data_IF_290054898100
#
_entry.id   IF_290054898100
#
_cell.length_a   1.000
_cell.length_b   1.000
_cell.length_c   1.000
_cell.angle_alpha   90.00
_cell.angle_beta   90.00
_cell.angle_gamma   90.00
#
_symmetry.space_group_name_H-M   'P 1'
#
loop_
_entity.id
_entity.type
_entity.pdbx_description
1 polymer ?
#
# COMPACT_ATOMS: atom_id res chain seq x y z
N UNK A 1 5.33 -47.65 -4.44
CA UNK A 1 4.61 -46.48 -3.67
C UNK A 1 3.26 -46.84 -4.52
N UNK A 2 2.12 -47.19 -3.91
CA UNK A 2 0.93 -47.54 -4.39
C UNK A 2 -0.11 -45.57 -4.08
N UNK A 3 -0.28 -44.88 -5.78
CA UNK A 3 -1.24 -43.86 -5.73
C UNK A 3 -2.10 -44.60 -6.00
N UNK A 4 -3.38 -44.06 -4.37
CA UNK A 4 -4.40 -44.16 -4.15
C UNK A 4 -5.26 -43.87 -5.36
N UNK A 5 -5.82 -44.18 -5.94
CA UNK A 5 -6.71 -43.70 -7.28
C UNK A 5 -8.02 -43.66 -6.89
N UNK A 6 -8.52 -42.57 -6.25
CA UNK A 6 -10.15 -41.83 -5.59
C UNK A 6 -10.41 -41.67 -7.36
N UNK A 7 -11.09 -43.37 -7.64
CA UNK A 7 -11.69 -43.24 -9.01
C UNK A 7 -13.63 -42.70 -8.59
N UNK A 8 -13.92 -41.91 -9.33
CA UNK A 8 -15.48 -42.09 -8.69
C UNK A 8 -16.04 -43.23 -8.72
N UNK A 9 -16.42 -43.58 -7.98
CA UNK A 9 -17.77 -45.05 -8.44
C UNK A 9 -18.84 -45.62 -8.76
N UNK A 10 -19.60 -44.12 -8.73
CA UNK A 10 -21.05 -43.96 -9.43
C UNK A 10 -20.88 -44.07 -10.91
N UNK A 11 -21.60 -45.14 -11.71
CA UNK A 11 -22.01 -45.20 -12.72
C UNK A 11 -22.80 -43.63 -13.27
N UNK A 12 -22.52 -42.59 -13.92
CA UNK A 12 -23.14 -42.03 -14.96
C UNK A 12 -23.51 -40.64 -14.11
N UNK A 13 -22.12 -40.03 -13.84
CA UNK A 13 -21.78 -38.49 -13.06
C UNK A 13 -20.80 -37.88 -13.47
N UNK A 14 -20.78 -36.08 -14.01
CA UNK A 14 -19.90 -35.42 -14.60
C UNK A 14 -18.85 -35.48 -13.40
N UNK A 15 -17.19 -34.46 -13.65
CA UNK A 15 -16.40 -34.89 -12.55
C UNK A 15 -15.89 -33.11 -13.12
N UNK A 16 -15.23 -32.64 -12.56
CA UNK A 16 -14.13 -31.95 -12.53
C UNK A 16 -12.50 -32.13 -12.22
N UNK A 17 -11.70 -31.55 -12.43
CA UNK A 17 -10.08 -31.48 -11.62
C UNK A 17 -9.18 -30.23 -12.12
N UNK A 18 -8.89 -30.02 -10.98
CA UNK A 18 -8.47 -28.41 -10.65
C UNK A 18 -6.70 -28.64 -10.72
N UNK A 19 -6.06 -28.20 -11.78
CA UNK A 19 -4.41 -27.74 -10.81
C UNK A 19 -4.31 -26.53 -10.68
N UNK A 20 -4.23 -25.91 -9.47
CA UNK A 20 -3.51 -24.47 -9.14
C UNK A 20 -2.24 -24.72 -9.52
N UNK A 21 -2.01 -23.38 -9.81
CA UNK A 21 -0.51 -22.79 -10.09
C UNK A 21 -0.48 -21.56 -9.41
N UNK A 22 0.06 -21.65 -8.50
CA UNK A 22 0.80 -20.34 -7.50
C UNK A 22 1.69 -19.64 -8.11
N UNK A 23 2.07 -18.49 -8.22
CA UNK A 23 3.11 -17.73 -9.04
C UNK A 23 3.80 -16.69 -8.06
N UNK A 24 5.04 -17.21 -8.69
CA UNK A 24 6.14 -16.21 -8.16
C UNK A 24 6.63 -15.52 -8.87
N UNK A 25 5.55 -14.13 -9.29
CA UNK A 25 5.83 -12.91 -9.98
C UNK A 25 7.05 -12.72 -10.18
N UNK A 26 7.04 -11.89 -11.48
CA UNK A 26 8.58 -11.42 -11.64
C UNK A 26 8.80 -10.15 -10.83
N UNK A 27 7.75 -9.15 -9.91
CA UNK A 27 7.56 -8.67 -9.41
C UNK A 27 8.04 -9.36 -7.50
N UNK A 28 8.04 -10.21 -7.62
CA UNK A 28 8.14 -10.87 -5.98
C UNK A 28 6.76 -10.28 -5.15
N UNK A 29 6.37 -10.19 -5.58
CA UNK A 29 4.94 -10.10 -4.76
C UNK A 29 3.60 -11.30 -4.37
N UNK A 30 3.50 -11.81 -5.51
CA UNK A 30 3.40 -12.91 -5.74
C UNK A 30 3.64 -13.91 -4.86
N UNK A 31 3.42 -14.96 -3.92
CA UNK A 31 4.13 -15.56 -2.85
C UNK A 31 3.87 -16.89 -2.44
N UNK A 32 2.57 -16.97 -3.07
CA UNK A 32 2.42 -18.74 -3.16
C UNK A 32 2.98 -19.60 -3.87
N UNK A 33 3.63 -20.30 -3.04
CA UNK A 33 4.01 -21.52 -3.81
C UNK A 33 3.28 -22.39 -4.98
N UNK A 34 4.52 -22.39 -5.85
CA UNK A 34 4.37 -23.15 -7.25
C UNK A 34 3.00 -24.22 -7.29
N UNK A 35 3.05 -25.01 -6.35
CA UNK A 35 2.37 -26.20 -6.19
C UNK A 35 0.82 -25.51 -5.26
N UNK A 36 0.63 -24.52 -4.98
CA UNK A 36 -0.77 -23.89 -4.39
C UNK A 36 -1.21 -24.66 -2.73
N UNK A 37 -0.06 -25.29 -2.42
CA UNK A 37 0.22 -25.71 -1.20
C UNK A 37 -0.49 -25.03 -0.13
N UNK A 38 -2.13 -25.30 0.49
CA UNK A 38 -2.18 -24.33 1.50
C UNK A 38 -3.46 -23.40 0.99
N UNK A 39 -3.74 -23.60 -0.40
CA UNK A 39 -5.19 -22.73 -1.09
C UNK A 39 -6.39 -23.24 -0.65
N UNK A 40 -7.31 -22.67 -0.11
CA UNK A 40 -8.81 -23.42 -0.18
C UNK A 40 -9.34 -23.38 -1.81
N UNK A 41 -9.98 -24.24 -1.63
CA UNK A 41 -10.75 -24.08 -2.34
C UNK A 41 -12.54 -24.58 -2.28
N UNK A 42 -13.28 -23.81 -3.10
CA UNK A 42 -14.83 -24.36 -2.93
C UNK A 42 -15.30 -24.37 -4.43
N UNK A 43 -15.95 -25.44 -4.15
CA UNK A 43 -16.26 -25.66 -5.37
C UNK A 43 -17.92 -25.57 -5.40
N UNK A 44 -18.59 -25.26 -6.22
CA UNK A 44 -20.18 -24.98 -6.03
C UNK A 44 -21.06 -25.48 -7.48
N UNK A 45 -21.63 -26.25 -7.13
CA UNK A 45 -22.78 -26.53 -8.79
C UNK A 45 -24.06 -27.08 -7.87
N UNK A 46 -25.12 -26.45 -8.65
CA UNK A 46 -26.53 -26.84 -8.09
C UNK A 46 -26.64 -26.45 -6.66
N UNK A 47 -27.07 -27.07 -6.32
CA UNK A 47 -27.29 -27.54 -4.89
C UNK A 47 -25.77 -27.84 -3.47
N UNK A 48 -24.87 -28.35 -4.50
CA UNK A 48 -24.17 -28.97 -3.43
C UNK A 48 -23.06 -28.28 -3.51
N UNK A 49 -21.87 -27.64 -2.54
CA UNK A 49 -20.75 -26.85 -2.03
C UNK A 49 -19.89 -28.26 -1.68
N UNK A 50 -18.99 -27.62 -2.57
CA UNK A 50 -17.28 -29.11 -1.71
C UNK A 50 -16.27 -28.25 -1.81
N UNK A 51 -15.80 -28.27 -0.45
CA UNK A 51 -14.24 -27.72 0.09
C UNK A 51 -13.19 -28.30 -0.13
N UNK A 52 -12.06 -27.79 -0.56
CA UNK A 52 -10.88 -28.77 -0.57
C UNK A 52 -9.47 -27.78 0.13
N UNK A 53 -8.39 -28.44 0.68
CA UNK A 53 -7.17 -27.61 0.78
C UNK A 53 -5.90 -28.07 0.41
N UNK A 54 -5.38 -27.72 -1.07
CA UNK A 54 -4.39 -28.24 -1.55
C UNK A 54 -3.04 -28.31 -0.12
N UNK A 55 -2.71 -29.70 -0.29
CA UNK A 55 -1.48 -30.26 0.16
C UNK A 55 -1.40 -31.14 1.38
N UNK A 56 -3.39 -30.34 1.89
CA UNK A 56 -2.99 -31.18 3.36
C UNK A 56 -2.70 -32.98 3.48
N UNK A 57 -2.15 -33.31 4.52
CA UNK A 57 -1.86 -34.22 4.68
C UNK A 57 -2.72 -35.62 5.00
N UNK A 58 -2.87 -36.55 3.92
CA UNK A 58 -3.85 -37.44 4.38
C UNK A 58 -2.86 -39.11 5.21
N UNK A 59 -3.17 -38.46 6.25
CA UNK A 59 -2.69 -39.89 6.94
C UNK A 59 -1.20 -39.59 7.29
N UNK A 60 -0.33 -40.64 8.42
CA UNK A 60 1.10 -40.30 8.34
C UNK A 60 2.06 -40.73 7.45
N UNK A 61 2.02 -41.50 5.90
CA UNK A 61 2.26 -42.04 5.14
C UNK A 61 2.13 -41.30 3.92
N UNK A 62 1.00 -40.28 3.73
CA UNK A 62 0.53 -40.17 1.93
C UNK A 62 0.80 -38.59 1.84
N UNK A 63 0.99 -38.28 0.65
CA UNK A 63 0.85 -36.94 0.34
C UNK A 63 -0.72 -36.74 -0.25
N UNK A 64 -1.57 -36.01 -0.12
CA UNK A 64 -2.78 -36.14 -0.92
C UNK A 64 -2.16 -35.28 -2.18
N UNK A 65 -3.17 -35.97 -3.46
CA UNK A 65 -3.19 -35.27 -4.94
C UNK A 65 -3.19 -33.77 -4.72
N UNK A 66 -2.44 -32.96 -5.40
CA UNK A 66 -2.05 -31.55 -5.60
C UNK A 66 -3.33 -31.28 -6.56
N UNK A 67 -3.90 -32.14 -7.22
CA UNK A 67 -4.73 -31.78 -8.05
C UNK A 67 -6.08 -32.53 -7.51
N UNK A 68 -7.38 -31.36 -6.94
CA UNK A 68 -8.12 -31.67 -6.44
C UNK A 68 -8.91 -32.25 -7.86
N UNK A 69 -9.61 -33.23 -7.03
CA UNK A 69 -10.99 -33.90 -7.97
C UNK A 69 -12.28 -33.85 -7.66
N UNK A 70 -13.46 -33.39 -8.22
CA UNK A 70 -14.67 -33.20 -7.33
C UNK A 70 -15.74 -33.73 -8.53
N UNK A 71 -16.47 -34.55 -7.75
CA UNK A 71 -17.64 -35.01 -8.31
C UNK A 71 -19.19 -33.84 -8.69
N UNK A 72 -19.40 -33.63 -9.95
CA UNK A 72 -20.59 -32.73 -10.26
C UNK A 72 -22.06 -33.95 -10.28
N UNK A 73 -22.18 -34.62 -10.27
CA UNK A 73 -23.35 -35.31 -10.39
C UNK A 73 -23.76 -35.44 -11.61
N UNK A 74 -25.35 -34.74 -12.48
CA UNK A 74 -25.59 -34.85 -13.52
C UNK A 74 -25.32 -33.23 -14.01
N UNK A 75 -24.35 -32.05 -13.29
CA UNK A 75 -24.21 -30.92 -13.60
C UNK A 75 -22.71 -31.15 -14.50
N UNK A 76 -23.50 -30.11 -15.86
CA UNK A 76 -22.21 -30.22 -16.81
C UNK A 76 -21.33 -29.17 -17.01
N UNK A 77 -21.37 -28.42 -15.61
CA UNK A 77 -20.33 -27.50 -15.58
C UNK A 77 -20.35 -26.99 -13.83
N UNK A 78 -19.98 -26.47 -13.80
CA UNK A 78 -19.36 -26.12 -12.33
C UNK A 78 -19.92 -24.54 -11.72
N UNK A 79 -20.63 -23.90 -11.29
CA UNK A 79 -21.39 -22.18 -11.38
C UNK A 79 -20.22 -21.46 -10.90
N UNK A 80 -19.71 -21.89 -10.40
CA UNK A 80 -18.73 -20.95 -9.59
C UNK A 80 -17.40 -21.81 -8.57
N UNK A 81 -15.82 -21.71 -9.23
CA UNK A 81 -14.75 -21.99 -8.12
C UNK A 81 -14.45 -20.97 -7.59
N UNK A 82 -14.19 -20.96 -6.42
CA UNK A 82 -13.25 -20.09 -5.86
C UNK A 82 -12.27 -20.48 -4.87
N UNK A 83 -11.46 -19.55 -4.92
CA UNK A 83 -9.58 -20.06 -4.50
C UNK A 83 -9.26 -18.76 -3.75
N UNK A 84 -8.88 -19.21 -2.75
CA UNK A 84 -7.82 -18.22 -1.70
C UNK A 84 -7.03 -18.69 -1.44
N UNK A 85 -5.85 -18.16 -2.63
CA UNK A 85 -4.56 -18.73 -2.29
C UNK A 85 -3.67 -18.40 -0.57
N UNK A 86 -2.87 -19.25 -1.32
CA UNK A 86 -1.53 -19.30 0.40
C UNK A 86 -1.22 -17.77 0.82
N UNK A 87 -1.09 -16.88 -0.21
CA UNK A 87 -0.94 -15.41 -0.27
C UNK A 87 -2.22 -14.76 0.48
N UNK A 88 -3.33 -15.38 0.48
CA UNK A 88 -4.88 -14.48 0.80
C UNK A 88 -5.41 -13.89 -0.45
N UNK A 89 -4.84 -13.74 -1.56
CA UNK A 89 -5.71 -13.66 -2.86
C UNK A 89 -7.07 -14.56 -3.13
N UNK A 90 -8.08 -13.84 -3.32
CA UNK A 90 -9.38 -13.95 -3.48
C UNK A 90 -9.22 -14.75 -5.10
N UNK A 91 -9.92 -15.73 -5.29
CA UNK A 91 -9.98 -15.14 -7.02
C UNK A 91 -11.39 -16.53 -7.00
N UNK A 92 -12.23 -16.28 -8.29
CA UNK A 92 -13.01 -17.38 -8.92
C UNK A 92 -13.00 -16.96 -9.96
N UNK A 93 -13.67 -18.40 -10.60
CA UNK A 93 -13.58 -18.90 -11.66
C UNK A 93 -15.43 -19.50 -11.78
N UNK A 94 -15.81 -18.79 -13.48
CA UNK A 94 -16.89 -18.88 -13.49
C UNK A 94 -17.34 -19.57 -14.38
N UNK A 95 -18.74 -20.77 -14.39
CA UNK A 95 -18.99 -21.75 -15.45
C UNK A 95 -18.32 -22.57 -15.86
N UNK A 96 -17.57 -23.08 -15.62
CA UNK A 96 -16.37 -23.69 -15.57
C UNK A 96 -17.06 -25.34 -16.51
N UNK A 97 -16.66 -25.26 -17.65
CA UNK A 97 -17.31 -26.91 -18.12
C UNK A 97 -16.45 -28.42 -17.13
N UNK A 98 -17.55 -29.17 -17.14
CA UNK A 98 -17.45 -30.68 -16.67
C UNK A 98 -16.76 -31.20 -17.53
N UNK A 99 -15.86 -32.43 -17.06
CA UNK A 99 -15.27 -33.67 -17.95
C UNK A 99 -14.28 -33.22 -17.72
N UNK A 100 -13.30 -32.28 -17.61
CA UNK A 100 -11.89 -31.93 -18.12
C UNK A 100 -10.99 -31.24 -16.89
N UNK A 101 -9.61 -31.34 -17.14
CA UNK A 101 -8.98 -30.56 -16.14
C UNK A 101 -9.15 -29.23 -16.38
N UNK A 102 -8.84 -28.17 -15.63
CA UNK A 102 -8.42 -26.84 -15.53
C UNK A 102 -7.00 -26.28 -15.04
N UNK A 103 -7.09 -25.81 -15.60
CA UNK A 103 -5.84 -24.92 -14.88
C UNK A 103 -5.90 -23.84 -14.90
N UNK A 104 -6.00 -23.60 -13.20
CA UNK A 104 -6.20 -22.44 -12.96
C UNK A 104 -4.17 -21.71 -12.43
N UNK A 105 -4.06 -20.48 -12.70
CA UNK A 105 -3.18 -19.46 -12.03
C UNK A 105 -3.77 -18.95 -11.28
N UNK A 106 -2.61 -18.78 -10.31
CA UNK A 106 -2.75 -17.44 -9.60
C UNK A 106 -3.13 -16.46 -10.41
N UNK A 107 -3.57 -15.21 -10.00
CA UNK A 107 -3.49 -14.03 -10.42
C UNK A 107 -2.70 -13.14 -9.58
N UNK A 108 -1.68 -12.36 -10.23
CA UNK A 108 -1.17 -11.68 -9.69
C UNK A 108 -1.91 -10.01 -8.98
N UNK A 109 -2.31 -9.87 -7.89
CA UNK A 109 -3.35 -9.15 -7.12
C UNK A 109 -2.70 -8.73 -5.97
N UNK A 110 -2.79 -7.45 -5.54
CA UNK A 110 -3.12 -6.68 -3.98
C UNK A 110 -4.15 -7.07 -3.51
N UNK A 111 -4.64 -7.93 -2.30
CA UNK A 111 -5.75 -8.48 -2.24
C UNK A 111 -6.39 -7.57 -1.23
N UNK A 112 -5.16 -6.74 -0.98
CA UNK A 112 -7.06 -5.81 -0.26
C UNK A 112 -5.73 -4.09 -0.40
N UNK A 113 -6.48 -2.90 -0.70
CA UNK A 113 -6.46 -1.34 -1.23
C UNK A 113 -7.25 -0.66 -0.47
N UNK A 114 -6.76 0.61 -0.10
CA UNK A 114 -7.48 1.78 -0.22
C UNK A 114 -7.67 2.12 -1.40
N UNK A 115 -8.84 2.95 -0.94
CA UNK A 115 -9.49 3.42 -2.33
C UNK A 115 -8.79 4.54 -3.00
N UNK A 116 -8.97 4.83 -3.84
CA UNK A 116 -7.92 5.77 -5.49
C UNK A 116 -8.85 6.80 -5.44
N UNK A 117 -7.88 7.86 -5.70
CA UNK A 117 -8.32 9.26 -6.21
C UNK A 117 -7.70 9.63 -7.39
N UNK A 118 -8.58 10.15 -8.43
CA UNK A 118 -8.54 10.46 -9.92
C UNK A 118 -9.13 12.23 -9.81
N UNK A 119 -7.68 12.71 -10.38
CA UNK A 119 -8.52 13.82 -11.08
C UNK A 119 -8.11 14.17 -12.58
N UNK A 120 -9.30 15.09 -13.05
CA UNK A 120 -9.49 15.59 -14.33
C UNK A 120 -8.12 16.96 -14.70
N UNK A 121 -7.13 16.63 -15.46
CA UNK A 121 -6.33 17.55 -15.88
C UNK A 121 -6.25 18.43 -16.89
N UNK A 122 -7.18 18.44 -17.53
CA UNK A 122 -7.87 18.93 -18.96
C UNK A 122 -7.59 18.23 -19.75
N UNK A 123 -7.75 16.65 -20.09
CA UNK A 123 -7.09 16.22 -20.84
C UNK A 123 -7.92 15.01 -20.87
N UNK A 124 -7.62 13.94 -19.41
CA UNK A 124 -8.12 12.66 -18.76
C UNK A 124 -7.90 12.90 -17.50
N UNK A 125 -8.64 11.99 -16.75
CA UNK A 125 -8.19 11.20 -15.36
C UNK A 125 -6.80 10.96 -15.33
N UNK A 126 -6.09 11.82 -14.06
CA UNK A 126 -5.07 11.24 -13.67
C UNK A 126 -5.48 10.62 -12.27
N UNK A 127 -4.40 9.42 -11.90
CA UNK A 127 -4.25 8.87 -10.75
C UNK A 127 -3.83 10.16 -9.70
N UNK A 128 -3.86 10.43 -8.38
CA UNK A 128 -3.78 11.34 -7.75
C UNK A 128 -2.53 10.20 -6.22
N UNK A 129 -3.87 9.59 -5.17
CA UNK A 129 -2.69 8.95 -4.60
C UNK A 129 -4.04 7.85 -4.15
N UNK A 130 -3.79 6.88 -3.98
CA UNK A 130 -4.53 6.20 -3.01
C UNK A 130 -4.98 6.84 -1.40
N UNK A 131 -5.80 6.30 -0.89
CA UNK A 131 -6.29 7.23 0.28
C UNK A 131 -6.99 6.40 1.27
N UNK A 132 -7.11 7.04 2.96
CA UNK A 132 -8.12 6.40 3.65
C UNK A 132 -6.78 5.28 4.63
N UNK A 133 -5.60 5.42 4.02
CA UNK A 133 -5.03 4.24 4.70
C UNK A 133 -4.54 4.64 5.93
N UNK A 134 -4.81 5.45 6.68
CA UNK A 134 -4.84 5.87 8.10
C UNK A 134 -5.79 5.25 8.97
N UNK A 135 -7.23 5.48 8.11
CA UNK A 135 -8.38 4.83 8.63
C UNK A 135 -9.01 3.42 8.87
N UNK A 136 -7.72 2.62 8.45
CA UNK A 136 -8.01 1.40 8.84
C UNK A 136 -8.62 0.64 9.98
N UNK A 137 -9.86 -0.15 9.78
CA UNK A 137 -10.47 -0.56 11.02
C UNK A 137 -10.10 -1.63 10.94
N UNK A 138 -9.57 -1.96 12.77
CA UNK A 138 -9.61 -3.59 13.05
C UNK A 138 -8.16 -3.92 12.18
N UNK A 139 -7.57 -3.18 11.89
CA UNK A 139 -5.86 -3.45 11.07
C UNK A 139 -4.63 -3.72 12.63
N UNK A 140 -4.42 -5.30 12.47
CA UNK A 140 -4.00 -5.95 13.26
C UNK A 140 -2.31 -5.71 13.53
N UNK A 141 -1.72 -5.21 14.74
CA UNK A 141 -0.85 -4.53 15.10
C UNK A 141 0.31 -5.78 16.31
N UNK A 142 -0.81 -6.55 16.61
CA UNK A 142 0.25 -7.20 18.20
C UNK A 142 -1.22 -8.14 18.58
N UNK A 143 -0.89 -9.25 19.67
CA UNK A 143 -1.56 -9.98 20.64
C UNK A 143 -2.22 -8.81 20.91
N UNK A 144 -3.56 -8.62 20.93
CA UNK A 144 -4.90 -8.29 21.85
C UNK A 144 -4.58 -6.35 21.29
N UNK A 145 -3.92 -6.10 20.13
CA UNK A 145 -4.01 -4.70 19.73
C UNK A 145 -3.99 -4.51 18.51
N UNK A 146 -4.66 -3.63 18.07
CA UNK A 146 -5.18 -3.35 16.52
C UNK A 146 -5.12 -1.95 16.43
N UNK A 147 -4.61 -1.22 15.23
CA UNK A 147 -4.34 0.20 15.06
C UNK A 147 -5.57 1.18 15.46
N UNK A 148 -5.36 2.00 15.98
CA UNK A 148 -6.64 3.29 16.21
C UNK A 148 -6.57 3.86 14.76
N UNK A 149 -8.42 3.56 14.30
CA UNK A 149 -8.00 4.29 12.97
C UNK A 149 -8.04 6.27 13.03
N UNK A 150 -7.46 6.79 12.24
CA UNK A 150 -7.62 7.66 11.98
C UNK A 150 -8.50 8.45 11.03
N UNK A 151 -9.88 9.09 10.90
CA UNK A 151 -10.85 8.70 10.09
C UNK A 151 -10.96 10.49 9.38
N UNK A 152 -10.05 10.91 9.42
CA UNK A 152 -9.24 12.18 8.81
C UNK A 152 -8.21 11.63 7.74
N UNK A 153 -8.37 12.02 6.69
CA UNK A 153 -6.77 12.15 6.01
C UNK A 153 -6.63 13.19 4.61
N UNK A 154 -5.57 13.88 4.74
CA UNK A 154 -5.08 15.58 3.55
C UNK A 154 -4.77 14.84 2.87
N UNK A 155 -4.97 14.99 1.16
CA UNK A 155 -4.74 14.80 0.26
C UNK A 155 -3.95 16.40 -0.22
N UNK A 156 -2.52 16.11 -0.96
CA UNK A 156 -2.11 16.91 -1.32
C UNK A 156 -2.47 17.31 -2.88
N UNK A 157 -3.36 17.69 -3.80
CA UNK A 157 -3.84 17.64 -5.31
C UNK A 157 -2.64 18.12 -6.09
N UNK A 158 -2.37 17.67 -6.92
CA UNK A 158 -2.22 18.10 -8.38
C UNK A 158 -3.04 19.67 -8.85
N UNK A 159 -2.61 20.29 -9.57
CA UNK A 159 -3.07 21.75 -10.48
C UNK A 159 -4.51 20.74 -11.01
N UNK A 160 -4.96 21.48 -11.25
CA UNK A 160 -6.67 20.85 -11.19
C UNK A 160 -6.84 21.93 -12.52
N UNK A 161 -7.49 20.96 -13.74
CA UNK A 161 -8.39 21.85 -14.99
C UNK A 161 -9.36 21.96 -14.57
N UNK A 162 -10.59 22.85 -14.95
CA UNK A 162 -12.26 23.12 -14.99
C UNK A 162 -12.46 22.30 -16.01
N UNK A 163 -13.62 21.36 -16.24
CA UNK A 163 -14.36 21.03 -16.88
C UNK A 163 -16.10 21.10 -17.07
N UNK A 164 -16.02 22.11 -17.99
CA UNK A 164 -17.44 22.43 -18.03
C UNK A 164 -17.68 23.93 -16.78
N UNK A 165 -16.55 24.34 -16.40
CA UNK A 165 -16.69 25.09 -15.18
C UNK A 165 -16.65 24.53 -13.87
N UNK A 166 -16.44 23.18 -13.27
CA UNK A 166 -16.57 22.05 -12.02
C UNK A 166 -14.92 21.54 -12.44
N UNK A 167 -14.43 21.58 -10.97
CA UNK A 167 -13.66 20.82 -10.79
C UNK A 167 -13.89 19.34 -10.85
N UNK A 168 -13.22 18.12 -11.40
CA UNK A 168 -13.72 17.02 -11.47
C UNK A 168 -12.52 15.42 -11.05
N UNK A 169 -13.35 15.01 -9.76
CA UNK A 169 -12.25 14.07 -8.60
C UNK A 169 -13.40 13.01 -8.86
N UNK A 170 -12.72 11.55 -8.95
CA UNK A 170 -13.04 10.82 -9.22
C UNK A 170 -12.58 9.31 -7.33
N UNK A 171 -13.51 9.66 -6.85
CA UNK A 171 -12.81 8.47 -6.16
C UNK A 171 -13.26 7.07 -6.36
N UNK A 172 -12.65 6.16 -6.34
CA UNK A 172 -12.74 4.61 -6.58
C UNK A 172 -11.94 3.49 -5.24
N UNK A 173 -13.08 2.56 -5.22
CA UNK A 173 -12.58 1.35 -4.12
C UNK A 173 -12.28 0.17 -5.36
N UNK A 174 -11.22 -0.06 -5.81
CA UNK A 174 -11.61 -0.96 -7.02
C UNK A 174 -11.04 -2.74 -5.72
N UNK A 175 -10.54 -2.54 -5.19
CA UNK A 175 -9.86 -3.98 -4.21
C UNK A 175 -11.27 -4.56 -3.04
N UNK A 176 -10.89 -5.95 -2.47
CA UNK A 176 -11.86 -6.31 -1.53
C UNK A 176 -11.67 -5.75 -0.25
N UNK A 177 -12.60 -4.34 0.05
CA UNK A 177 -12.59 -3.25 1.06
C UNK A 177 -14.27 -2.81 0.95
N UNK A 178 -14.59 -2.57 2.43
CA UNK A 178 -15.52 -1.64 2.50
C UNK A 178 -15.07 0.01 2.55
N UNK A 179 -15.22 0.56 2.17
CA UNK A 179 -14.92 1.97 2.01
C UNK A 179 -16.55 2.41 3.05
N UNK A 180 -15.77 3.13 4.13
CA UNK A 180 -16.88 4.55 4.84
C UNK A 180 -16.43 5.32 4.51
N UNK A 181 -17.21 6.33 3.69
CA UNK A 181 -17.10 7.63 3.49
C UNK A 181 -17.96 8.44 3.87
N UNK A 182 -18.12 9.21 5.00
CA UNK A 182 -18.85 10.59 5.30
C UNK A 182 -18.80 12.02 4.74
N UNK A 183 -17.59 12.30 4.46
CA UNK A 183 -17.34 13.34 4.31
C UNK A 183 -16.24 13.52 3.14
N UNK A 184 -16.20 14.38 2.49
CA UNK A 184 -15.02 14.65 0.92
C UNK A 184 -14.94 16.32 0.66
N UNK A 185 -14.29 16.73 1.18
CA UNK A 185 -14.31 18.25 0.86
C UNK A 185 -12.47 18.63 -0.37
N UNK A 186 -13.01 19.38 -1.23
CA UNK A 186 -11.73 20.30 -1.76
C UNK A 186 -11.77 21.72 -1.23
N UNK A 187 -10.02 22.08 -0.78
CA UNK A 187 -10.22 23.15 -0.33
C UNK A 187 -9.15 24.02 -0.95
N UNK A 188 -9.41 24.85 -1.67
CA UNK A 188 -8.33 25.63 -2.10
C UNK A 188 -8.12 26.46 -0.89
N UNK A 189 -6.73 26.88 -1.50
CA UNK A 189 -5.82 27.67 -0.16
C UNK A 189 -4.88 28.79 -1.13
N UNK A 190 -5.03 29.85 -0.63
CA UNK A 190 -4.51 30.98 -0.98
C UNK A 190 -3.06 31.46 -0.53
N UNK A 191 -2.23 31.32 -1.02
CA UNK A 191 -1.06 31.42 -0.44
C UNK A 191 -0.15 32.36 -0.87
N UNK A 192 1.35 32.93 -0.57
CA UNK A 192 2.16 34.18 -0.68
C UNK A 192 2.82 32.97 -2.48
N UNK A 193 2.72 34.10 -3.24
CA UNK A 193 3.76 33.55 -4.51
C UNK A 193 5.10 33.26 -3.83
N UNK A 194 5.32 32.17 -4.14
CA UNK A 194 6.71 31.55 -4.14
C UNK A 194 6.85 30.73 -3.07
N UNK A 195 5.52 30.41 -2.71
CA UNK A 195 5.90 29.66 -1.31
C UNK A 195 4.84 28.23 -1.96
N UNK A 196 5.31 26.93 -1.00
CA UNK A 196 4.07 25.68 -0.96
C UNK A 196 3.44 25.51 -0.02
N UNK A 197 2.40 24.76 -0.31
CA UNK A 197 1.63 23.87 1.11
C UNK A 197 1.88 22.38 1.50
N UNK A 198 1.83 21.91 2.32
CA UNK A 198 1.37 20.74 2.48
C UNK A 198 0.88 20.00 4.11
N UNK A 199 -0.02 19.55 3.92
CA UNK A 199 -0.52 19.24 5.18
C UNK A 199 0.14 18.42 5.98
N UNK A 200 -0.15 18.23 7.66
CA UNK A 200 0.13 17.73 8.90
C UNK A 200 -0.30 16.32 8.23
N UNK A 201 0.45 15.23 7.86
CA UNK A 201 -0.35 14.16 7.59
C UNK A 201 0.91 12.63 8.16
N UNK A 202 0.32 12.23 8.42
CA UNK A 202 1.11 10.89 8.68
C UNK A 202 0.28 9.53 8.83
N UNK A 203 0.33 8.45 8.37
CA UNK A 203 0.24 7.58 9.43
C UNK A 203 0.90 7.32 10.67
N UNK A 204 0.37 7.67 11.90
CA UNK A 204 1.23 7.57 12.42
C UNK A 204 1.01 6.28 13.74
N UNK A 205 2.31 5.71 14.38
CA UNK A 205 2.28 4.64 15.02
C UNK A 205 3.00 4.66 16.58
N UNK A 206 3.41 5.37 17.02
CA UNK A 206 4.35 5.71 18.45
C UNK A 206 4.08 6.90 18.29
N UNK A 207 2.72 7.95 17.80
CA UNK A 207 2.22 9.21 18.00
C UNK A 207 1.00 9.31 18.26
N UNK A 208 -0.02 10.30 18.68
CA UNK A 208 -1.24 10.75 18.42
C UNK A 208 -1.14 10.69 16.94
N UNK A 209 -2.19 10.98 16.08
CA UNK A 209 -2.35 10.86 14.12
C UNK A 209 -2.52 12.94 14.74
N UNK A 210 -1.94 13.02 13.47
CA UNK A 210 -1.84 14.68 13.28
C UNK A 210 -2.88 15.70 13.27
N UNK A 211 -2.64 16.82 13.80
CA UNK A 211 -4.23 17.80 14.04
C UNK A 211 -4.10 17.87 12.58
N UNK A 212 -5.29 18.27 12.23
CA UNK A 212 -5.84 19.10 10.60
C UNK A 212 -4.92 20.34 10.69
N UNK A 213 -4.29 20.39 10.07
CA UNK A 213 -3.46 21.36 9.95
C UNK A 213 -2.62 21.47 8.83
N UNK A 214 -2.13 23.23 7.72
CA UNK A 214 -1.57 23.15 6.78
C UNK A 214 -0.15 23.91 6.96
N UNK A 215 0.95 23.32 6.58
CA UNK A 215 2.08 24.58 6.45
C UNK A 215 2.69 25.03 5.05
N UNK A 216 2.94 25.92 5.18
CA UNK A 216 3.05 27.28 4.35
C UNK A 216 5.02 27.03 4.49
N UNK A 217 5.72 26.81 3.46
CA UNK A 217 6.86 26.53 3.15
C UNK A 217 7.38 28.04 2.05
N UNK A 218 8.39 28.49 1.92
CA UNK A 218 9.10 29.30 1.58
C UNK A 218 10.06 29.26 0.77
N UNK A 219 10.84 27.95 1.42
CA UNK A 219 11.86 27.34 0.61
C UNK A 219 12.08 26.03 1.11
N UNK A 220 12.86 24.89 0.64
CA UNK A 220 13.50 23.82 0.99
C UNK A 220 14.78 24.38 1.10
N UNK A 221 15.44 23.15 2.51
CA UNK A 221 16.77 22.96 2.79
C UNK A 221 16.41 21.48 2.60
N UNK A 222 17.48 21.45 1.25
CA UNK A 222 18.04 19.91 1.14
C UNK A 222 19.18 19.60 1.78
N UNK A 223 19.21 18.44 2.07
CA UNK A 223 20.45 17.69 2.45
C UNK A 223 21.96 18.27 1.25
N UNK A 224 22.78 18.01 1.51
CA UNK A 224 23.66 18.49 0.68
C UNK A 224 24.56 17.14 0.15
N UNK A 225 23.95 16.00 0.78
CA UNK A 225 24.72 14.82 0.94
C UNK A 225 24.11 13.53 1.32
N UNK A 226 22.73 12.56 0.53
CA UNK A 226 22.37 11.46 1.22
C UNK A 226 23.32 10.20 1.15
N UNK A 227 23.03 9.39 1.67
CA UNK A 227 23.97 8.23 1.62
C UNK A 227 22.63 6.98 2.35
N UNK A 228 22.55 6.14 1.77
CA UNK A 228 21.62 4.43 2.26
C UNK A 228 22.94 4.02 3.46
N UNK A 229 22.15 2.66 3.72
CA UNK A 229 22.64 1.99 4.86
C UNK A 229 24.48 1.23 4.20
N UNK A 230 23.64 0.86 3.20
CA UNK A 230 25.14 0.73 2.20
C UNK A 230 26.00 1.34 1.77
N UNK A 231 26.36 2.52 2.02
CA UNK A 231 27.00 3.30 1.81
C UNK A 231 26.75 4.35 0.72
N UNK A 232 25.72 4.04 -0.51
CA UNK A 232 25.77 4.26 -1.69
C UNK A 232 25.30 5.61 -1.46
N UNK A 233 25.32 6.52 -2.56
CA UNK A 233 25.00 7.83 -2.98
C UNK A 233 23.32 8.06 -3.38
N UNK A 234 22.64 8.61 -2.71
CA UNK A 234 20.96 8.38 -3.01
C UNK A 234 20.43 9.94 -2.51
N UNK A 235 21.72 11.04 -2.85
CA UNK A 235 21.05 12.38 -3.13
C UNK A 235 20.24 12.95 -4.13
N UNK A 236 20.39 12.15 -5.13
CA UNK A 236 19.65 12.37 -6.68
C UNK A 236 18.39 11.83 -6.19
N UNK A 237 18.30 10.82 -5.59
CA UNK A 237 17.36 9.46 -5.87
C UNK A 237 16.08 10.44 -4.74
N UNK A 238 16.56 11.13 -3.79
CA UNK A 238 16.03 12.28 -2.50
C UNK A 238 15.55 13.90 -3.46
N UNK A 239 15.93 13.93 -4.00
CA UNK A 239 16.08 15.74 -4.88
C UNK A 239 13.78 15.82 -5.11
N UNK A 240 13.80 14.98 -6.25
CA UNK A 240 12.78 15.62 -6.59
C UNK A 240 11.52 13.87 -6.56
N UNK A 241 10.18 14.63 -6.91
CA UNK A 241 9.55 13.59 -6.58
C UNK A 241 9.27 12.60 -8.38
N UNK A 242 9.77 11.73 -8.48
CA UNK A 242 10.26 11.33 -9.95
C UNK A 242 9.96 9.43 -9.82
N UNK A 243 9.55 8.82 -8.74
CA UNK A 243 9.95 7.69 -8.68
C UNK A 243 10.99 7.20 -8.71
N UNK A 244 12.31 7.75 -8.30
CA UNK A 244 13.91 7.31 -8.14
C UNK A 244 13.47 7.13 -6.93
N UNK A 245 13.72 6.44 -6.22
CA UNK A 245 13.30 6.51 -4.54
C UNK A 245 14.35 5.32 -3.86
N UNK A 246 14.85 6.27 -3.02
CA UNK A 246 15.90 5.47 -1.96
C UNK A 246 15.10 4.96 -0.86
N UNK A 247 15.71 3.98 -0.36
CA UNK A 247 15.05 3.35 1.15
C UNK A 247 15.22 1.68 0.97
N UNK A 248 14.11 0.53 1.67
CA UNK A 248 14.37 -0.43 1.30
C UNK A 248 15.11 -1.41 0.42
N UNK A 249 15.79 -2.20 0.66
CA UNK A 249 17.04 -2.48 -0.60
C UNK A 249 16.50 -4.16 -0.55
N UNK A 250 16.26 -4.78 0.29
CA UNK A 250 15.99 -6.15 1.12
C UNK A 250 14.79 -6.38 1.63
N UNK A 251 13.68 -6.80 0.62
CA UNK A 251 12.55 -6.79 1.09
C UNK A 251 12.27 -8.24 1.93
N UNK A 252 11.89 -8.40 3.09
CA UNK A 252 11.62 -10.11 3.62
C UNK A 252 10.84 -10.69 2.02
N UNK A 253 11.29 -11.61 1.66
CA UNK A 253 11.18 -12.95 0.80
C UNK A 253 9.63 -13.40 1.41
N UNK A 254 9.28 -14.14 2.50
CA UNK A 254 8.02 -14.20 3.13
C UNK A 254 7.09 -13.35 3.50
N UNK A 255 7.13 -12.11 3.78
CA UNK A 255 6.22 -11.23 4.77
C UNK A 255 6.33 -9.87 3.81
N UNK A 256 5.01 -9.60 3.51
CA UNK A 256 5.34 -8.25 2.46
C UNK A 256 5.38 -6.90 3.90
N UNK A 257 5.29 -5.87 3.72
CA UNK A 257 5.70 -4.52 4.25
C UNK A 257 7.13 -4.81 5.31
N UNK A 258 7.81 -6.20 5.36
CA UNK A 258 8.66 -5.98 6.20
C UNK A 258 10.05 -6.03 5.21
N UNK A 259 10.82 -5.68 5.71
CA UNK A 259 12.52 -5.85 5.14
C UNK A 259 13.43 -5.78 6.26
N UNK A 260 14.94 -6.15 6.22
CA UNK A 260 15.93 -5.58 6.69
C UNK A 260 15.92 -4.55 7.22
N UNK A 261 16.58 -3.94 8.42
CA UNK A 261 16.65 -2.77 9.07
C UNK A 261 17.68 -1.82 7.93
N UNK A 262 17.19 -0.94 7.18
CA UNK A 262 18.10 -0.01 6.62
C UNK A 262 17.27 1.34 6.85
N UNK A 263 18.23 2.38 6.51
CA UNK A 263 18.18 3.84 6.59
C UNK A 263 18.73 4.62 5.57
N UNK A 264 18.24 5.54 5.53
CA UNK A 264 18.38 6.94 4.64
C UNK A 264 19.24 7.70 5.62
N UNK A 265 20.46 8.30 5.71
CA UNK A 265 21.54 9.41 6.09
C UNK A 265 21.22 10.91 5.19
N UNK A 266 21.40 11.47 6.06
CA UNK A 266 20.76 13.32 5.31
C UNK A 266 21.93 14.06 5.86
N UNK A 267 22.89 14.33 5.22
CA UNK A 267 24.12 15.39 5.30
C UNK A 267 23.57 16.95 5.12
N UNK A 268 22.89 17.72 5.90
CA UNK A 268 22.73 18.96 5.58
C UNK A 268 24.15 20.06 5.73
N UNK A 269 25.10 19.48 5.96
CA UNK A 269 26.69 20.47 6.41
C UNK A 269 25.93 21.39 7.28
N UNK A 270 26.75 22.82 6.94
CA UNK A 270 26.53 23.91 7.83
C UNK A 270 25.08 24.70 7.37
N UNK A 271 24.12 23.98 6.56
CA UNK A 271 22.99 24.41 5.80
C UNK A 271 22.13 24.82 7.77
N UNK A 272 22.19 23.97 8.32
CA UNK A 272 21.50 23.75 9.64
C UNK A 272 21.72 25.17 10.94
N UNK A 273 22.95 25.81 10.42
CA UNK A 273 23.74 26.74 11.67
C UNK A 273 22.56 27.74 11.58
N UNK A 274 21.90 28.17 10.33
CA UNK A 274 20.99 29.61 10.36
C UNK A 274 19.77 29.13 11.56
N UNK A 275 19.26 27.66 11.30
CA UNK A 275 18.07 26.89 12.16
C UNK A 275 17.85 28.43 13.54
N UNK A 276 16.74 28.62 13.38
CA UNK A 276 16.12 29.77 14.59
C UNK A 276 15.27 28.52 15.73
N UNK A 277 15.79 28.22 17.09
CA UNK A 277 14.85 27.27 18.08
C UNK A 277 13.63 27.69 17.82
N UNK A 278 12.97 29.17 17.65
CA UNK A 278 11.63 29.77 18.10
C UNK A 278 11.05 29.60 16.66
N UNK A 279 11.70 29.19 15.54
CA UNK A 279 10.79 28.98 14.56
C UNK A 279 10.31 27.44 14.53
N UNK A 280 9.46 27.18 13.51
CA UNK A 280 8.70 25.96 13.25
C UNK A 280 9.44 24.91 12.15
N UNK A 281 9.96 23.45 12.34
CA UNK A 281 11.11 23.18 11.47
C UNK A 281 10.44 21.89 11.11
N UNK A 282 9.56 21.60 10.60
CA UNK A 282 9.08 20.45 9.61
C UNK A 282 9.66 19.73 8.43
N UNK A 283 9.85 18.34 9.13
CA UNK A 283 10.99 17.21 7.67
C UNK A 283 9.74 16.69 7.18
N UNK A 284 9.73 17.23 5.45
CA UNK A 284 8.93 16.93 4.93
C UNK A 284 9.32 15.55 4.20
N UNK A 285 8.49 14.80 3.95
CA UNK A 285 9.00 13.73 3.51
C UNK A 285 7.84 12.93 1.78
N UNK A 286 8.41 12.83 0.59
CA UNK A 286 7.44 12.20 -0.14
C UNK A 286 7.62 10.42 -0.37
N UNK A 287 7.10 9.91 -0.63
CA UNK A 287 7.73 8.02 -0.83
C UNK A 287 6.15 7.81 -0.79
N UNK A 288 6.05 5.72 -0.47
CA UNK A 288 5.47 5.14 -0.96
C UNK A 288 5.91 4.01 0.41
N UNK A 289 4.61 2.98 0.59
CA UNK A 289 4.64 1.98 1.80
C UNK A 289 4.05 0.83 0.84
N UNK A 290 4.93 -0.65 0.88
CA UNK A 290 4.42 -1.68 1.05
C UNK A 290 3.68 -2.08 2.65
N UNK A 291 2.45 -2.25 2.10
CA UNK A 291 1.88 -2.89 3.81
C UNK A 291 2.02 -4.26 3.49
N UNK A 292 2.30 -4.42 4.99
CA UNK A 292 1.82 -5.87 5.39
C UNK A 292 0.22 -5.82 5.67
N UNK A 293 -0.42 -7.05 5.41
CA UNK A 293 -1.69 -7.64 5.36
C UNK A 293 -2.16 -7.56 7.23
N UNK A 294 -3.16 -7.73 7.67
CA UNK A 294 -3.44 -8.23 9.28
C UNK A 294 -2.83 -9.75 9.24
N UNK A 295 -3.26 -10.66 8.26
CA UNK A 295 -2.60 -12.00 8.45
C UNK A 295 -1.13 -12.01 7.96
N UNK A 296 -0.37 -11.33 6.89
CA UNK A 296 1.04 -10.85 7.22
C UNK A 296 1.84 -10.80 8.30
N UNK A 297 1.10 -9.73 9.15
CA UNK A 297 1.85 -9.27 10.44
C UNK A 297 1.67 -10.06 11.12
N UNK A 298 0.43 -10.99 11.25
CA UNK A 298 0.74 -12.13 12.39
C UNK A 298 1.33 -13.06 11.92
N UNK A 299 1.38 -13.46 10.86
CA UNK A 299 2.48 -14.50 10.57
C UNK A 299 4.32 -14.07 10.77
N UNK A 300 4.01 -12.81 10.59
CA UNK A 300 6.18 -12.05 10.96
C UNK A 300 6.10 -12.50 12.22
N UNK A 301 5.32 -12.16 12.88
CA UNK A 301 4.96 -12.07 14.44
C UNK A 301 5.14 -13.15 14.77
N UNK A 302 4.42 -14.39 14.31
CA UNK A 302 4.93 -15.88 14.84
C UNK A 302 6.19 -16.55 14.55
N UNK A 303 6.96 -15.26 13.18
CA UNK A 303 7.96 -15.68 13.08
C UNK A 303 9.40 -15.15 13.71
N UNK A 304 8.56 -14.29 15.05
CA UNK A 304 9.45 -13.27 15.27
C UNK A 304 10.18 -11.98 15.20
N UNK A 305 9.12 -11.32 13.73
CA UNK A 305 9.38 -10.60 13.61
C UNK A 305 8.62 -9.38 13.79
N UNK A 306 8.91 -8.17 13.98
CA UNK A 306 8.03 -7.03 14.03
C UNK A 306 8.75 -5.75 13.37
N UNK A 307 7.88 -5.07 12.60
CA UNK A 307 8.77 -3.95 11.29
C UNK A 307 8.55 -2.52 12.41
N UNK A 308 9.51 -2.31 12.35
CA UNK A 308 9.52 -1.06 13.14
C UNK A 308 9.48 0.34 12.22
N UNK A 309 8.40 1.46 12.08
CA UNK A 309 8.21 2.49 11.47
C UNK A 309 9.60 3.16 11.35
N UNK A 310 9.18 3.95 10.66
CA UNK A 310 10.46 5.10 10.43
C UNK A 310 10.80 6.21 12.13
N UNK A 311 11.91 5.52 12.22
CA UNK A 311 12.56 6.60 13.71
C UNK A 311 13.41 7.98 12.88
N UNK A 312 13.23 8.93 13.44
CA UNK A 312 14.21 9.99 13.15
C UNK A 312 15.23 10.30 14.50
N UNK A 313 16.77 10.38 13.87
CA UNK A 313 17.84 10.72 14.88
C UNK A 313 18.25 11.81 14.12
N UNK A 314 19.49 12.09 14.79
CA UNK A 314 20.82 13.38 14.50
C UNK A 314 22.03 12.91 15.19
N UNK A 315 23.27 13.13 14.30
CA UNK A 315 24.61 12.10 15.27
C UNK A 315 24.82 13.41 15.86
N UNK A 316 24.76 13.39 17.39
CA UNK A 316 25.58 14.47 18.09
C UNK A 316 27.09 13.59 18.96
N UNK A 317 28.09 14.19 19.38
CA UNK A 317 28.98 13.94 20.01
C UNK A 317 29.77 12.17 19.75
N UNK A 318 29.18 12.09 18.76
CA UNK A 318 29.59 10.29 18.22
C UNK A 318 28.72 9.70 18.09
N UNK A 319 27.31 9.61 18.23
CA UNK A 319 26.43 8.96 18.39
C UNK A 319 25.50 9.60 18.43
N UNK A 320 24.17 8.74 16.89
CA UNK A 320 22.68 8.93 16.75
C UNK A 320 21.79 8.91 18.18
N UNK A 321 21.29 10.43 18.21
CA UNK A 321 20.61 10.59 19.27
C UNK A 321 19.05 10.40 18.46
N UNK A 322 18.18 9.78 19.39
CA UNK A 322 16.94 9.51 18.71
C UNK A 322 15.87 10.74 19.01
N UNK A 323 15.32 12.16 17.91
CA UNK A 323 14.37 12.63 18.42
C UNK A 323 12.88 12.54 17.86
N UNK A 324 12.70 11.60 16.90
CA UNK A 324 10.58 11.04 16.82
C UNK A 324 11.45 9.42 16.50
N UNK A 325 10.84 8.79 17.74
CA UNK A 325 10.84 7.63 17.51
C UNK A 325 9.47 6.95 16.99
N UNK A 326 9.56 5.95 16.00
CA UNK A 326 8.44 5.42 14.87
C UNK A 326 6.99 6.13 14.77
N UNK A 327 7.04 7.67 14.50
CA UNK A 327 6.43 8.60 14.63
C UNK A 327 5.57 8.89 13.58
N UNK A 328 5.64 7.99 12.60
CA UNK A 328 5.14 7.31 11.33
C UNK A 328 5.54 7.16 9.91
N UNK A 329 5.00 7.12 8.74
CA UNK A 329 5.04 6.84 7.39
C UNK A 329 4.16 7.43 6.55
N UNK A 330 4.26 7.71 4.93
CA UNK A 330 3.10 8.24 4.24
C UNK A 330 2.46 7.00 4.24
N UNK A 331 0.84 7.32 4.07
CA UNK A 331 0.26 6.10 4.36
C UNK A 331 -0.73 5.76 2.78
N UNK A 332 0.28 5.12 2.22
CA UNK A 332 -0.09 4.80 0.75
C UNK A 332 0.76 5.32 -0.56
N UNK A 333 1.01 4.92 -1.87
CA UNK A 333 1.43 5.38 -2.54
C UNK A 333 1.67 6.56 -3.09
N UNK A 334 2.23 7.41 -3.09
CA UNK A 334 2.24 8.91 -3.73
C UNK A 334 1.92 9.99 -2.97
N UNK A 335 2.38 9.86 -1.76
CA UNK A 335 1.91 10.24 -0.22
C UNK A 335 3.07 11.01 0.09
N UNK A 336 2.60 12.15 0.60
CA UNK A 336 3.73 13.56 1.44
C UNK A 336 3.27 13.18 2.84
N UNK A 337 4.23 13.31 4.06
CA UNK A 337 4.37 12.96 5.17
C UNK A 337 4.87 14.27 5.54
N UNK A 338 4.73 14.73 6.76
CA UNK A 338 5.31 15.52 7.18
C UNK A 338 5.48 15.19 8.88
N UNK A 339 6.38 15.90 9.63
CA UNK A 339 6.65 15.65 11.16
C UNK A 339 7.21 17.00 11.76
N UNK A 340 6.38 17.40 12.36
CA UNK A 340 6.99 18.51 13.36
C UNK A 340 8.15 18.28 14.40
N UNK A 341 9.70 19.22 14.13
CA UNK A 341 10.83 18.43 14.59
C UNK A 341 11.21 19.79 15.22
N UNK A 342 10.13 20.80 15.29
CA UNK A 342 10.74 22.10 16.43
C UNK A 342 11.03 22.05 17.78
N UNK A 343 12.41 22.55 18.11
CA UNK A 343 12.85 22.23 19.62
C UNK A 343 13.63 21.41 19.59
N UNK A 344 13.62 20.21 18.72
CA UNK A 344 14.95 19.17 18.51
C UNK A 344 15.70 18.82 17.75
N UNK A 345 15.86 20.02 17.00
CA UNK A 345 17.17 20.35 15.67
C UNK A 345 17.70 21.47 16.60
N UNK A 346 19.23 21.41 16.63
CA UNK A 346 20.23 22.10 17.19
C UNK A 346 21.03 22.80 16.02
N UNK A 347 21.13 24.25 16.19
CA UNK A 347 22.53 24.61 15.40
C UNK A 347 23.41 24.33 14.76
N UNK A 348 24.15 23.26 15.81
CA UNK A 348 25.22 22.35 15.89
C UNK A 348 24.93 21.10 15.08
N UNK A 349 23.92 20.53 15.21
CA UNK A 349 23.79 19.48 14.29
C UNK A 349 23.91 19.76 12.74
N UNK A 350 24.34 18.13 12.17
CA UNK A 350 24.61 18.27 10.61
C UNK A 350 23.92 16.97 9.83
N UNK A 351 23.82 15.89 10.82
CA UNK A 351 23.25 14.32 10.10
C UNK A 351 21.90 14.25 11.14
N UNK A 352 21.23 13.80 9.71
CA UNK A 352 19.79 13.02 9.95
C UNK A 352 19.99 12.32 9.32
N UNK A 353 19.62 10.62 10.53
CA UNK A 353 19.26 9.50 10.14
C UNK A 353 17.35 8.99 10.11
N UNK A 354 17.29 8.70 8.91
CA UNK A 354 15.74 8.03 8.99
C UNK A 354 15.97 6.18 8.90
N UNK A 355 15.81 5.82 9.90
CA UNK A 355 15.79 4.26 10.41
C UNK A 355 14.50 3.31 10.29
N UNK A 356 14.19 2.32 9.51
CA UNK A 356 13.06 1.87 9.54
C UNK A 356 13.30 0.12 9.35
N UNK A 357 12.58 -0.85 9.64
CA UNK A 357 12.56 -1.98 9.20
C UNK A 357 11.28 -2.42 8.57
N UNK A 358 10.26 -1.44 7.67
CA UNK A 358 9.07 -1.57 6.96
C UNK A 358 9.89 -1.43 5.42
N UNK A 359 8.92 -2.30 4.72
CA UNK A 359 9.28 -1.60 3.27
C UNK A 359 8.53 -0.11 2.41
N UNK A 360 9.77 0.38 2.82
CA UNK A 360 9.44 1.50 2.53
C UNK A 360 10.32 2.45 1.59
N UNK A 361 9.69 3.16 0.96
CA UNK A 361 10.64 4.39 -0.16
C UNK A 361 10.55 5.66 -0.58
N UNK A 362 11.66 6.49 -0.42
CA UNK A 362 11.37 7.67 -0.23
C UNK A 362 11.81 8.50 -1.42
N UNK A 363 11.19 8.93 -2.29
CA UNK A 363 11.39 10.06 -3.65
C UNK A 363 11.87 11.34 -3.12
N UNK A 364 11.25 12.12 -1.97
CA UNK A 364 12.18 13.31 -1.93
C UNK A 364 12.27 13.09 -0.04
N UNK A 365 13.13 13.85 0.07
CA UNK A 365 13.26 14.67 1.71
C UNK A 365 13.44 15.82 1.57
N UNK A 366 13.26 16.92 2.98
CA UNK A 366 13.90 18.18 2.89
C UNK A 366 13.55 18.57 4.24
N UNK A 367 13.96 19.68 5.19
CA UNK A 367 13.67 20.57 5.77
C UNK A 367 12.95 21.87 5.72
N UNK A 368 11.95 22.02 5.94
CA UNK A 368 11.40 23.20 5.82
C UNK A 368 10.77 24.01 7.19
N UNK A 369 11.07 25.65 7.07
CA UNK A 369 10.56 26.33 7.79
C UNK A 369 8.63 26.86 7.54
N UNK A 370 8.22 26.43 8.21
CA UNK A 370 6.47 26.56 8.37
C UNK A 370 6.39 28.21 8.74
N UNK A 371 6.19 28.53 7.74
CA UNK A 371 5.90 30.53 8.07
C UNK A 371 4.20 30.52 8.79
N UNK A 372 3.66 29.78 8.88
CA UNK A 372 2.13 30.22 9.66
C UNK A 372 1.16 30.02 8.95
N UNK A 373 0.06 29.77 9.84
CA UNK A 373 -0.96 29.82 8.86
C UNK A 373 -1.83 31.33 8.61
N UNK A 374 -1.54 32.26 9.24
CA UNK A 374 -1.56 33.47 9.20
C UNK A 374 -1.32 34.04 7.76
N UNK A 375 -0.24 33.08 6.78
CA UNK A 375 0.77 33.66 5.51
C UNK A 375 -0.75 32.51 4.37
N UNK A 376 -1.91 31.98 5.03
CA UNK A 376 -2.44 31.20 4.11
C UNK A 376 -4.39 31.81 4.18
N UNK A 377 -5.11 31.45 3.47
CA UNK A 377 -6.57 31.33 3.66
C UNK A 377 -7.06 30.27 3.10
N UNK A 378 -7.72 29.69 3.67
CA UNK A 378 -8.57 28.41 3.10
C UNK A 378 -9.50 28.38 2.69
N UNK A 379 -10.39 27.78 1.77
CA UNK A 379 -11.53 28.03 1.22
C UNK A 379 -12.11 26.86 0.39
N UNK A 380 -13.42 26.34 1.36
CA UNK A 380 -14.08 24.60 0.91
C UNK A 380 -14.78 25.38 -0.68
N UNK A 381 -14.15 24.49 -1.11
CA UNK A 381 -14.98 24.74 -2.66
C UNK A 381 -16.40 23.60 -2.64
N UNK A 382 -17.31 24.79 -3.02
CA UNK A 382 -19.06 24.21 -2.90
C UNK A 382 -19.10 23.41 -3.64
N UNK A 383 -19.29 21.80 -3.48
CA UNK A 383 -19.99 20.58 -3.72
C UNK A 383 -20.66 20.65 -4.99
N UNK A 384 -20.96 20.87 -6.14
CA UNK A 384 -21.70 20.99 -7.00
C UNK A 384 -23.13 19.85 -7.24
N UNK A 385 -21.95 18.66 -7.24
CA UNK A 385 -22.88 17.57 -7.26
C UNK A 385 -22.06 16.09 -6.96
N UNK A 386 -22.73 15.04 -6.82
CA UNK A 386 -21.36 13.74 -6.27
C UNK A 386 -22.49 12.87 -6.58
N UNK A 387 -22.43 11.54 -7.31
CA UNK A 387 -22.87 10.90 -8.09
C UNK A 387 -22.35 9.26 -7.45
N UNK A 388 -22.64 8.22 -7.35
CA UNK A 388 -22.37 7.09 -7.16
C UNK A 388 -23.19 5.85 -8.46
N UNK A 389 -22.10 5.34 -8.81
CA UNK A 389 -22.45 4.54 -10.23
C UNK A 389 -21.33 3.36 -9.63
N UNK A 390 -21.07 1.98 -10.31
CA UNK A 390 -20.52 1.19 -10.80
C UNK A 390 -19.93 1.66 -11.99
N UNK A 391 -18.40 1.47 -12.00
CA UNK A 391 -17.63 2.05 -12.62
C UNK A 391 -16.63 0.76 -13.35
N UNK A 392 -16.25 0.15 -12.44
CA UNK A 392 -15.53 -1.27 -12.61
C UNK A 392 -14.30 -0.87 -11.79
N UNK A 393 -13.33 -1.57 -12.43
CA UNK A 393 -11.44 -1.66 -12.05
C UNK A 393 -10.69 -1.11 -12.78
N UNK A 394 -10.17 -0.17 -12.34
CA UNK A 394 -9.07 0.17 -13.26
C UNK A 394 -7.65 -0.30 -12.96
N UNK A 395 -7.13 -0.57 -14.08
CA UNK A 395 -5.93 -1.61 -14.68
C UNK A 395 -4.82 -0.65 -13.77
N UNK A 396 -4.15 -1.07 -13.05
CA UNK A 396 -2.39 -1.24 -12.65
C UNK A 396 -1.71 -1.20 -13.68
N UNK A 397 -0.78 -0.38 -14.18
CA UNK A 397 0.18 0.02 -14.75
C UNK A 397 1.45 0.82 -14.29
N UNK A 398 2.34 0.53 -14.45
CA UNK A 398 3.65 1.52 -14.65
C UNK A 398 3.97 2.72 -15.63
N UNK A 399 3.91 3.51 -15.57
CA UNK A 399 4.21 4.75 -16.92
C UNK A 399 5.68 4.42 -17.26
N UNK A 400 6.69 4.13 -16.22
CA UNK A 400 8.00 4.22 -16.69
C UNK A 400 9.03 2.51 -16.38
N UNK A 401 7.85 1.73 -15.80
CA UNK A 401 8.90 0.38 -15.53
C UNK A 401 9.13 0.40 -14.31
N UNK A 402 8.99 1.53 -13.19
CA UNK A 402 9.23 1.33 -11.93
C UNK A 402 8.28 1.05 -11.13
N UNK A 403 8.18 1.37 -10.00
CA UNK A 403 7.08 1.32 -8.68
C UNK A 403 7.33 2.33 -7.95
N UNK A 404 6.02 2.60 -7.56
CA UNK A 404 4.75 1.90 -7.56
C UNK A 404 4.04 1.51 -8.49
N UNK A 405 2.84 0.71 -8.87
CA UNK A 405 2.14 1.04 -9.92
C UNK A 405 1.02 2.10 -9.64
N UNK A 406 0.61 2.52 -10.52
CA UNK A 406 -0.33 3.54 -10.93
C UNK A 406 -1.86 2.44 -11.54
N UNK A 407 -2.63 3.57 -10.95
CA UNK A 407 -4.10 3.15 -11.95
C UNK A 407 -4.46 3.99 -13.17
N UNK A 408 -4.72 3.51 -14.50
CA UNK A 408 -4.83 3.63 -15.54
C UNK A 408 -6.68 4.11 -15.58
N UNK A 409 -7.39 5.32 -15.13
CA UNK A 409 -9.17 5.64 -15.19
C UNK A 409 -9.90 4.67 -16.56
N UNK A 410 -8.58 5.30 -17.71
CA UNK A 410 -9.60 5.22 -18.92
C UNK A 410 -9.51 3.83 -19.65
N UNK A 411 -9.21 2.68 -18.55
CA UNK A 411 -8.85 1.11 -18.90
C UNK A 411 -9.57 0.60 -17.97
N UNK A 412 -10.61 0.40 -17.36
CA UNK A 412 -11.26 -0.23 -16.46
C UNK A 412 -11.75 -1.89 -16.63
N UNK A 413 -11.52 -2.61 -16.20
CA UNK A 413 -12.51 -4.11 -16.27
C UNK A 413 -13.90 -4.04 -15.65
N UNK A 414 -14.75 -4.12 -16.27
CA UNK A 414 -16.02 -4.34 -16.21
C UNK A 414 -16.45 -5.70 -15.80
N UNK A 415 -15.29 -6.77 -15.77
CA UNK A 415 -15.92 -8.07 -15.06
C UNK A 415 -14.81 -8.55 -14.27
N UNK A 416 -15.28 -9.16 -13.03
CA UNK A 416 -14.53 -9.00 -11.83
C UNK A 416 -15.38 -10.19 -11.22
N UNK A 417 -14.40 -11.45 -11.48
CA UNK A 417 -14.94 -12.91 -10.94
C UNK A 417 -14.95 -13.08 -9.99
N UNK A 418 -14.75 -11.95 -9.04
CA UNK A 418 -14.75 -12.45 -7.34
C UNK A 418 -15.61 -12.05 -6.72
N UNK A 419 -16.27 -11.32 -7.40
CA UNK A 419 -17.92 -11.56 -6.51
C UNK A 419 -19.38 -12.44 -6.74
#
# INVERSE_FOLDING_TARGET
>A
MTLSRNSNATPGGHWIAIDLRGTIGQDKKTRSNNSAIGARVEIKTGAVLQQFTVGNMSGPAAQTPLRIHAGLGPNTKVDWLRIIWPDGVLQAELELPADRVHQVAELQRKTSSCPVLFAWDGQQFRFVADFGGVGGLGYWIGPGKYAAPDPTEQLLLPALEPRDGHYELRCLTPLEETTYLDRVELVAVDHPEGTHILPHERMAVRSAPPPDELFCFAGELDPIRARDHLGRDVTGALAEVDRICAGCTHPDSRFHGVADEHWVELDFGDRLRELSPNRRWILCLNGWVEYGYSSTNYAAYQAGLVPEAPTVEVWRNGQWVTIADQAGYPAGICHWMTLDLTGKLQPSDRRLRIRSSMELYWDRIYLAEDLGPQRMQQHVVELAAADLHYYGYPREYSPDGRRPNWYDYANPDQSVSWK
#
